data_IF_016469761753
#
_entry.id   IF_016469761753
#
_cell.length_a   1.000
_cell.length_b   1.000
_cell.length_c   1.000
_cell.angle_alpha   90.00
_cell.angle_beta   90.00
_cell.angle_gamma   90.00
#
_symmetry.space_group_name_H-M   'P 1'
#
loop_
_entity.id
_entity.type
_entity.pdbx_description
1 polymer ?
#
# COMPACT_ATOMS: atom_id res chain seq x y z
N UNK A 1 14.32 -27.79 -1.63
CA UNK A 1 14.69 -26.38 -1.17
C UNK A 1 14.06 -25.60 -0.70
N UNK A 2 13.71 -25.37 0.53
CA UNK A 2 13.12 -24.35 1.39
C UNK A 2 13.69 -22.87 0.85
N UNK A 3 13.48 -22.56 -0.16
CA UNK A 3 13.74 -20.94 -0.26
C UNK A 3 13.03 -20.23 0.66
N UNK A 4 13.65 -19.25 1.23
CA UNK A 4 13.01 -18.66 2.47
C UNK A 4 12.71 -17.13 1.73
N UNK A 5 11.28 -16.51 1.67
CA UNK A 5 11.16 -15.75 0.88
C UNK A 5 11.98 -14.28 0.57
N UNK A 6 12.71 -14.34 2.13
CA UNK A 6 13.62 -12.73 1.99
C UNK A 6 15.14 -13.18 1.40
N UNK A 7 15.20 -14.34 0.69
CA UNK A 7 16.62 -14.54 -0.39
C UNK A 7 16.34 -13.95 -1.82
N UNK A 8 14.67 -13.45 -2.36
CA UNK A 8 15.00 -13.56 -3.43
C UNK A 8 13.98 -12.19 -3.84
N UNK A 9 14.49 -11.62 -2.45
CA UNK A 9 14.04 -9.78 -2.69
C UNK A 9 15.26 -8.73 -3.27
N UNK A 10 15.03 -8.24 -4.04
CA UNK A 10 15.76 -7.03 -4.82
C UNK A 10 16.28 -6.24 -3.99
N UNK A 11 17.25 -5.71 -3.87
CA UNK A 11 18.02 -4.70 -3.09
C UNK A 11 16.94 -3.51 -2.59
N UNK A 12 16.11 -2.85 -3.61
CA UNK A 12 15.32 -1.58 -3.68
C UNK A 12 13.95 -2.05 -2.75
N UNK A 13 13.07 -3.60 -3.24
CA UNK A 13 11.92 -4.44 -2.17
C UNK A 13 12.51 -4.06 -0.77
N UNK A 14 14.34 -4.57 -0.23
CA UNK A 14 14.43 -4.48 1.36
C UNK A 14 14.29 -3.35 1.65
N UNK A 15 15.23 -2.36 0.67
CA UNK A 15 14.80 -0.76 1.07
C UNK A 15 13.79 0.05 1.81
N UNK A 16 12.61 -0.55 0.39
CA UNK A 16 11.49 0.04 0.79
C UNK A 16 10.75 -0.95 1.77
N UNK A 17 11.25 -2.18 2.41
CA UNK A 17 10.59 -2.89 3.17
C UNK A 17 10.74 -2.28 5.22
N UNK A 18 12.27 -1.80 4.79
CA UNK A 18 12.95 -0.78 6.06
C UNK A 18 12.38 0.34 5.93
N UNK A 19 12.36 1.41 5.51
CA UNK A 19 11.68 2.47 4.85
C UNK A 19 10.04 2.41 5.37
N UNK A 20 9.26 1.37 5.21
CA UNK A 20 8.03 1.02 5.98
C UNK A 20 7.65 1.15 7.21
N UNK A 21 8.49 0.21 7.85
CA UNK A 21 8.93 -0.32 9.06
C UNK A 21 9.13 0.43 10.05
N UNK A 22 10.11 1.31 9.42
CA UNK A 22 10.63 2.72 10.32
C UNK A 22 9.70 3.80 10.47
N UNK A 23 8.86 4.37 9.36
CA UNK A 23 7.69 4.99 9.40
C UNK A 23 6.90 4.95 10.29
N UNK A 24 6.05 3.61 10.35
CA UNK A 24 4.91 2.98 11.07
C UNK A 24 5.67 3.09 12.70
N UNK A 25 6.77 2.88 12.86
CA UNK A 25 7.01 1.94 14.20
C UNK A 25 7.58 3.80 14.73
N UNK A 26 8.08 4.79 13.93
CA UNK A 26 8.10 6.07 14.42
C UNK A 26 6.75 7.10 14.38
N UNK A 27 5.91 6.19 14.09
CA UNK A 27 4.31 7.44 13.88
C UNK A 27 4.87 8.53 12.71
N UNK A 28 5.33 7.88 11.93
CA UNK A 28 6.03 9.11 10.58
C UNK A 28 4.19 8.34 9.67
N UNK A 29 4.15 7.44 9.49
CA UNK A 29 3.04 7.24 8.50
C UNK A 29 1.86 6.33 9.02
N UNK A 30 1.02 5.45 8.32
CA UNK A 30 0.00 4.80 9.13
C UNK A 30 0.72 3.11 8.86
N UNK A 31 0.05 2.86 8.98
CA UNK A 31 -0.40 0.73 8.60
C UNK A 31 -0.79 1.47 7.17
N UNK A 32 -0.02 0.10 6.44
CA UNK A 32 -1.17 0.00 4.62
C UNK A 32 -2.89 -0.19 5.18
N UNK A 33 -3.78 0.77 4.57
CA UNK A 33 -5.02 0.43 4.32
C UNK A 33 -5.92 0.49 2.79
N UNK A 34 -7.03 -0.11 2.53
CA UNK A 34 -7.22 -0.13 1.88
C UNK A 34 -8.48 1.41 1.64
N UNK A 35 -7.78 2.80 0.45
CA UNK A 35 -8.80 3.46 1.06
C UNK A 35 -9.78 3.41 -0.12
N UNK A 36 -10.07 2.67 -0.81
CA UNK A 36 -11.50 2.31 -1.28
C UNK A 36 -12.46 2.15 -0.40
N UNK A 37 -12.32 1.80 0.81
CA UNK A 37 -13.41 1.44 1.76
C UNK A 37 -13.31 2.93 2.67
N UNK A 38 -12.40 3.47 2.19
CA UNK A 38 -12.40 4.73 3.48
C UNK A 38 -12.08 5.99 2.66
N UNK A 39 -12.23 6.20 1.34
CA UNK A 39 -12.72 7.59 0.73
C UNK A 39 -12.39 7.93 -0.80
N UNK A 40 -11.46 7.06 -1.63
CA UNK A 40 -10.52 7.37 -2.28
C UNK A 40 -10.77 8.10 -3.78
N UNK A 41 -11.97 7.78 -4.51
CA UNK A 41 -12.61 7.98 -6.10
C UNK A 41 -11.39 8.60 -6.56
N UNK A 42 -10.82 9.35 -5.68
CA UNK A 42 -10.47 11.09 -7.13
C UNK A 42 -8.80 10.16 -7.84
N UNK A 43 -8.08 9.31 -7.20
CA UNK A 43 -7.25 8.71 -7.13
C UNK A 43 -6.91 7.41 -8.11
N UNK A 44 -8.51 7.10 -8.58
CA UNK A 44 -8.52 5.80 -9.18
C UNK A 44 -8.37 6.00 -10.40
N UNK A 45 -7.80 5.09 -11.25
CA UNK A 45 -7.72 4.90 -12.58
C UNK A 45 -9.07 4.62 -13.33
N UNK A 46 -9.28 4.83 -14.49
CA UNK A 46 -10.59 4.54 -15.50
C UNK A 46 -10.99 3.16 -15.26
N UNK A 47 -10.02 1.82 -15.28
CA UNK A 47 -10.56 0.85 -14.99
C UNK A 47 -10.91 0.30 -13.70
N UNK A 48 -10.35 1.35 -12.73
CA UNK A 48 -11.01 0.69 -11.18
C UNK A 48 -11.98 1.56 -10.58
N UNK A 49 -12.35 2.72 -11.60
CA UNK A 49 -13.79 3.05 -11.35
C UNK A 49 -14.82 2.21 -12.17
N UNK A 50 -14.13 1.99 -13.32
CA UNK A 50 -15.56 0.80 -14.06
C UNK A 50 -15.36 -0.26 -13.49
N UNK A 51 -14.71 -1.00 -12.16
CA UNK A 51 -14.72 -2.04 -11.63
C UNK A 51 -15.51 -1.44 -10.20
N UNK A 52 -15.37 -0.61 -9.55
CA UNK A 52 -16.44 0.07 -8.36
C UNK A 52 -17.64 0.50 -9.01
N UNK A 53 -18.21 0.81 -9.94
CA UNK A 53 -19.17 1.27 -10.93
C UNK A 53 -20.29 0.18 -10.79
N UNK A 54 -19.53 -1.37 -11.37
CA UNK A 54 -19.94 -2.41 -11.66
C UNK A 54 -20.56 -3.37 -10.19
N UNK A 55 -19.62 -2.48 -9.15
CA UNK A 55 -20.11 -2.75 -7.80
C UNK A 55 -18.41 -3.86 -7.09
N UNK A 56 -17.59 -4.21 -7.81
CA UNK A 56 -16.53 -4.19 -7.19
C UNK A 56 -15.61 -3.93 -6.30
N UNK A 57 -14.46 -3.94 -5.85
CA UNK A 57 -14.06 -3.44 -4.80
C UNK A 57 -12.52 -3.02 -5.01
N UNK A 58 -11.93 -2.33 -5.68
CA UNK A 58 -10.54 -1.85 -6.55
C UNK A 58 -9.81 -1.39 -5.25
N UNK A 59 -9.00 -2.35 -4.71
CA UNK A 59 -8.43 -2.65 -3.45
C UNK A 59 -7.33 -1.27 -4.07
N UNK A 60 -7.19 -0.26 -3.39
CA UNK A 60 -6.08 0.69 -3.04
C UNK A 60 -5.23 0.92 -1.96
N UNK A 61 -4.33 0.18 -1.87
CA UNK A 61 -3.53 0.40 -0.74
C UNK A 61 -2.24 1.80 -0.67
N UNK A 62 -3.33 2.31 0.26
CA UNK A 62 -2.57 3.88 1.02
C UNK A 62 -1.60 4.17 2.05
N UNK A 63 -0.93 4.70 2.32
CA UNK A 63 -0.34 5.55 3.81
C UNK A 63 -0.50 6.60 4.17
N UNK A 64 -1.11 7.25 5.41
CA UNK A 64 -1.16 8.26 5.75
C UNK A 64 -0.04 9.00 6.22
N UNK A 65 0.59 10.14 5.94
CA UNK A 65 1.58 10.51 6.09
C UNK A 65 0.77 11.71 7.74
N UNK A 66 1.69 11.68 9.00
CA UNK A 66 1.94 11.97 9.39
C UNK A 66 2.70 13.38 10.15
N UNK A 67 4.04 13.34 9.86
CA UNK A 67 5.09 14.03 9.85
C UNK A 67 4.79 15.44 8.45
N UNK A 68 4.76 16.63 9.04
CA UNK A 68 4.70 17.90 8.24
C UNK A 68 6.35 18.54 8.47
#
# INVERSE_FOLDING_TARGET
>A
MNHTPEEDLTDDEKEFGIWLANGIERGWISEPYCHTHDGGYQFMSEEEIEEWEAGGDPCEHVLRIFIS
#
